data_IF_952831637538
#
_entry.id   IF_952831637538
#
_cell.length_a   1.000
_cell.length_b   1.000
_cell.length_c   1.000
_cell.angle_alpha   90.00
_cell.angle_beta   90.00
_cell.angle_gamma   90.00
#
_symmetry.space_group_name_H-M   'P 1'
#
loop_
_entity.id
_entity.type
_entity.pdbx_description
1 polymer ?
#
# COMPACT_ATOMS: atom_id res chain seq x y z
N UNK A 1 -20.07 -12.34 3.74
CA UNK A 1 -19.19 -11.22 4.16
C UNK A 1 -19.07 -10.41 5.36
N UNK A 2 -17.55 -10.63 5.55
CA UNK A 2 -17.23 -9.57 6.93
C UNK A 2 -17.70 -8.05 6.58
N UNK A 3 -18.06 -7.35 7.65
CA UNK A 3 -18.32 -6.05 7.74
C UNK A 3 -17.06 -5.61 8.16
N UNK A 4 -17.30 -4.13 7.41
CA UNK A 4 -15.76 -3.13 7.74
C UNK A 4 -15.71 -3.17 8.74
N UNK A 5 -16.53 -3.13 9.61
CA UNK A 5 -16.15 -2.67 11.06
C UNK A 5 -15.22 -3.99 11.88
N UNK A 6 -15.79 -5.34 11.22
CA UNK A 6 -14.80 -6.50 11.85
C UNK A 6 -13.88 -6.67 11.75
N UNK A 7 -12.67 -6.00 10.54
CA UNK A 7 -11.64 -6.32 10.00
C UNK A 7 -10.35 -5.62 11.21
N UNK A 8 -9.33 -6.41 11.27
CA UNK A 8 -7.90 -5.82 11.65
C UNK A 8 -7.81 -4.50 11.25
N UNK A 9 -7.28 -3.87 12.50
CA UNK A 9 -6.74 -1.54 12.18
C UNK A 9 -5.88 -1.82 11.19
N UNK A 10 -4.79 -2.73 10.36
CA UNK A 10 -4.63 -2.91 9.32
C UNK A 10 -4.85 -3.17 8.23
N UNK A 11 -5.90 -4.11 7.86
CA UNK A 11 -6.65 -4.03 6.95
C UNK A 11 -7.38 -2.97 6.63
N UNK A 12 -7.95 -2.08 7.47
CA UNK A 12 -9.21 -1.05 7.36
C UNK A 12 -7.65 -0.03 7.11
N UNK A 13 -6.56 0.43 7.41
CA UNK A 13 -5.83 1.02 6.79
C UNK A 13 -5.43 1.00 5.07
N UNK A 14 -4.94 -0.50 4.71
CA UNK A 14 -5.08 -0.35 3.29
C UNK A 14 -6.27 -0.29 2.53
N UNK A 15 -7.59 -0.27 3.55
CA UNK A 15 -8.86 -0.74 2.18
C UNK A 15 -8.88 1.11 1.98
N UNK A 16 -8.86 2.25 3.00
CA UNK A 16 -8.79 3.15 3.21
C UNK A 16 -8.13 3.73 1.92
N UNK A 17 -6.51 3.77 2.72
CA UNK A 17 -5.40 4.20 1.69
C UNK A 17 -5.03 3.94 0.37
N UNK A 18 -5.59 2.87 -0.15
CA UNK A 18 -5.23 2.15 -0.96
C UNK A 18 -6.01 3.41 -1.80
N UNK A 19 -7.43 3.34 -2.38
CA UNK A 19 -8.15 4.18 -2.90
C UNK A 19 -8.16 5.42 -3.02
N UNK A 20 -8.08 6.19 -2.00
CA UNK A 20 -6.96 7.50 -1.98
C UNK A 20 -6.27 7.57 -2.56
N UNK A 21 -5.15 7.11 -2.33
CA UNK A 21 -3.63 6.87 -3.26
C UNK A 21 -3.92 6.90 -4.77
N UNK A 22 -4.88 5.64 -4.90
CA UNK A 22 -5.16 5.76 -6.53
C UNK A 22 -6.24 7.08 -7.45
N UNK A 23 -6.87 7.62 -6.35
CA UNK A 23 -7.55 8.59 -6.31
C UNK A 23 -6.41 9.91 -6.52
N UNK A 24 -5.74 9.40 -5.63
CA UNK A 24 -4.41 10.98 -6.05
C UNK A 24 -3.28 10.76 -6.81
N UNK A 25 -3.51 9.72 -7.91
CA UNK A 25 -2.88 10.34 -9.21
C UNK A 25 -3.32 11.10 -10.25
N UNK A 26 -4.97 11.35 -10.26
CA UNK A 26 -5.85 12.70 -10.95
C UNK A 26 -5.11 13.50 -10.70
N UNK A 27 -4.64 13.96 -9.51
CA UNK A 27 -4.19 15.04 -9.30
C UNK A 27 -2.88 16.12 -9.91
N UNK A 28 -2.86 17.18 -10.15
CA UNK A 28 -1.34 17.47 -10.68
C UNK A 28 0.13 17.20 -9.69
N UNK A 29 0.44 16.57 -10.32
CA UNK A 29 2.29 15.98 -9.85
C UNK A 29 2.91 17.50 -9.57
N UNK A 30 3.37 17.52 -10.65
CA UNK A 30 4.85 18.42 -10.88
C UNK A 30 3.92 19.37 -12.10
N UNK A 31 4.75 20.55 -12.26
CA UNK A 31 4.83 21.67 -12.57
C UNK A 31 5.45 21.59 -13.88
N UNK A 32 5.85 21.35 -15.05
CA UNK A 32 6.69 21.53 -16.08
C UNK A 32 6.61 22.95 -16.79
N UNK A 33 8.20 23.94 -16.21
CA UNK A 33 8.61 24.40 -17.18
C UNK A 33 8.69 24.67 -18.07
N UNK A 34 8.00 25.06 -19.47
CA UNK A 34 8.39 25.10 -20.69
C UNK A 34 9.05 26.37 -20.80
N UNK A 35 10.49 26.14 -21.52
CA UNK A 35 11.06 27.59 -21.55
C UNK A 35 10.92 27.65 -23.31
N UNK A 36 10.38 28.61 -24.11
CA UNK A 36 9.85 29.11 -25.09
C UNK A 36 11.10 30.04 -26.02
N UNK A 37 12.10 30.16 -24.82
CA UNK A 37 13.18 31.58 -25.13
C UNK A 37 12.90 32.88 -24.97
N UNK A 38 12.64 33.54 -26.61
CA UNK A 38 12.23 34.51 -26.03
C UNK A 38 10.76 34.67 -26.31
N UNK A 39 9.81 33.58 -26.42
CA UNK A 39 8.61 33.95 -25.85
C UNK A 39 8.05 33.64 -24.91
N UNK A 40 8.75 33.80 -23.81
CA UNK A 40 8.83 33.59 -21.97
C UNK A 40 8.88 31.95 -21.52
N UNK A 41 8.17 31.83 -20.19
CA UNK A 41 8.35 30.35 -19.73
C UNK A 41 6.58 30.30 -19.83
N UNK A 42 6.35 28.77 -20.31
CA UNK A 42 4.75 28.43 -19.91
C UNK A 42 5.09 27.13 -18.54
N UNK A 43 4.20 26.80 -18.03
CA UNK A 43 4.08 26.12 -16.79
C UNK A 43 3.12 25.12 -17.17
N UNK A 44 3.11 24.00 -17.41
CA UNK A 44 2.58 23.12 -17.86
C UNK A 44 2.18 21.70 -16.84
N UNK A 45 0.71 21.66 -16.07
CA UNK A 45 0.51 20.97 -14.87
C UNK A 45 0.57 19.23 -15.45
N UNK A 46 1.37 18.09 -15.12
CA UNK A 46 1.21 16.96 -15.28
C UNK A 46 0.67 16.35 -13.63
N UNK A 47 -0.40 15.39 -14.37
CA UNK A 47 -0.58 14.41 -13.40
C UNK A 47 0.16 13.02 -13.12
N UNK A 48 -0.40 11.89 -12.33
CA UNK A 48 0.67 10.94 -11.97
C UNK A 48 0.47 10.21 -12.85
N UNK A 49 0.06 9.93 -13.96
CA UNK A 49 -0.31 8.96 -14.82
C UNK A 49 1.06 8.71 -15.99
N UNK A 50 1.85 8.93 -15.68
CA UNK A 50 3.20 8.15 -16.00
C UNK A 50 3.46 6.61 -16.44
N UNK A 51 4.19 6.14 -16.54
CA UNK A 51 4.87 4.72 -16.79
C UNK A 51 4.80 4.33 -14.97
N UNK A 52 5.59 5.58 -14.21
CA UNK A 52 5.83 5.22 -12.39
C UNK A 52 4.50 5.30 -11.79
N UNK A 53 3.54 6.35 -11.93
CA UNK A 53 2.39 6.07 -11.67
C UNK A 53 1.59 5.34 -11.84
N UNK A 54 1.06 4.68 -13.19
CA UNK A 54 0.70 3.51 -13.53
C UNK A 54 0.84 2.14 -12.91
N UNK A 55 2.34 1.67 -12.92
CA UNK A 55 2.82 0.51 -11.79
C UNK A 55 2.87 0.59 -10.93
N UNK A 56 2.73 1.73 -10.04
CA UNK A 56 2.51 2.36 -8.58
C UNK A 56 0.56 2.00 -8.79
N UNK A 57 -0.55 2.55 -9.56
CA UNK A 57 -1.81 2.03 -9.61
C UNK A 57 -2.19 0.46 -9.41
N UNK A 58 -1.05 -0.42 -10.28
CA UNK A 58 -1.44 -1.53 -10.77
C UNK A 58 -1.19 -2.34 -8.97
N UNK A 59 0.41 -2.10 -8.58
CA UNK A 59 0.82 -2.24 -7.33
C UNK A 59 -0.27 -2.39 -6.10
N UNK A 60 -1.01 -1.10 -6.18
CA UNK A 60 -1.59 -0.78 -4.93
C UNK A 60 -3.13 -1.22 -4.97
N UNK A 61 -3.29 -1.44 -6.81
CA UNK A 61 -5.33 -2.32 -6.99
C UNK A 61 -4.82 -4.08 -6.58
N UNK A 62 -3.52 -4.40 -6.81
CA UNK A 62 -3.01 -5.83 -6.60
C UNK A 62 -3.47 -6.46 -4.83
N UNK A 63 -2.60 -5.05 -4.38
CA UNK A 63 -2.43 -4.70 -2.54
C UNK A 63 -4.14 -5.06 -2.02
N UNK A 64 -5.03 -4.10 -2.19
CA UNK A 64 -6.38 -4.02 -2.14
C UNK A 64 -7.22 -5.32 -2.04
N UNK A 65 -6.93 -5.74 -3.54
CA UNK A 65 -7.52 -6.76 -4.04
C UNK A 65 -7.43 -8.15 -3.33
N UNK A 66 -5.47 -8.14 -3.26
CA UNK A 66 -5.32 -9.54 -2.01
C UNK A 66 -6.40 -9.27 -0.54
N UNK A 67 -6.28 -8.04 -0.12
CA UNK A 67 -6.78 -7.74 1.10
C UNK A 67 -8.44 -8.07 1.49
N UNK A 68 -9.36 -7.37 -0.02
CA UNK A 68 -10.51 -7.60 -0.09
C UNK A 68 -10.78 -9.58 -0.21
N UNK A 69 -10.16 -9.73 -0.71
CA UNK A 69 -10.16 -11.52 -1.29
C UNK A 69 -9.91 -11.97 0.21
N UNK A 70 -9.00 -11.87 0.98
CA UNK A 70 -8.64 -12.42 1.87
C UNK A 70 -9.60 -12.10 3.28
N UNK A 71 -10.10 -10.71 3.19
CA UNK A 71 -11.02 -10.43 4.54
C UNK A 71 -12.80 -10.24 4.53
N UNK A 72 -12.98 -9.49 3.21
CA UNK A 72 -14.15 -9.50 2.91
C UNK A 72 -14.51 -10.81 2.26
N UNK A 73 -14.02 -11.31 1.42
CA UNK A 73 -14.71 -12.83 0.77
C UNK A 73 -14.47 -14.00 1.37
N UNK A 74 -15.05 -15.40 1.48
CA UNK A 74 -14.72 -16.09 1.51
C UNK A 74 -14.18 -17.34 0.93
N UNK A 75 -13.34 -16.79 -0.08
CA UNK A 75 -12.19 -17.37 -0.74
C UNK A 75 -11.51 -17.80 -0.48
N UNK A 76 -10.51 -18.95 -0.41
CA UNK A 76 -9.97 -20.02 -0.23
C UNK A 76 -8.84 -19.74 -0.93
N UNK A 77 -7.80 -19.41 -0.42
CA UNK A 77 -6.51 -18.79 -0.57
C UNK A 77 -5.48 -19.69 -0.70
N UNK A 78 -4.41 -19.99 -1.47
CA UNK A 78 -3.48 -21.41 -1.78
C UNK A 78 -2.92 -21.40 -0.17
N UNK A 79 -2.90 -22.50 0.10
CA UNK A 79 -2.09 -22.78 1.21
C UNK A 79 -0.49 -22.71 1.23
N UNK A 80 0.04 -22.75 1.87
CA UNK A 80 1.45 -22.20 2.26
C UNK A 80 2.01 -21.01 1.75
N UNK A 81 1.13 -20.14 1.25
CA UNK A 81 1.68 -18.60 1.14
C UNK A 81 0.95 -17.75 2.23
N UNK A 82 2.48 -16.86 2.74
CA UNK A 82 2.39 -15.91 4.11
C UNK A 82 1.66 -14.79 3.04
N UNK A 83 0.67 -14.83 2.43
CA UNK A 83 -0.65 -13.35 2.60
C UNK A 83 -0.43 -12.56 2.50
N UNK A 84 -0.20 -12.28 4.27
CA UNK A 84 0.26 -11.23 5.20
C UNK A 84 1.56 -10.51 4.73
N UNK A 85 2.41 -11.83 4.69
CA UNK A 85 3.76 -11.39 3.92
C UNK A 85 3.90 -10.74 2.96
N UNK A 86 3.01 -11.51 1.86
CA UNK A 86 2.77 -10.81 0.49
C UNK A 86 2.26 -9.44 0.44
N UNK A 87 1.52 -9.30 1.20
CA UNK A 87 1.27 -7.79 0.80
C UNK A 87 1.72 -6.99 1.61
N UNK A 88 2.36 -7.40 2.58
CA UNK A 88 3.48 -6.05 3.41
C UNK A 88 4.50 -6.11 2.16
N UNK A 89 5.19 -6.79 1.83
CA UNK A 89 6.11 -6.55 0.30
C UNK A 89 5.21 -5.61 0.03
N UNK A 90 4.16 -6.04 -1.16
CA UNK A 90 3.65 -5.13 -2.09
C UNK A 90 3.15 -3.74 -1.54
N UNK A 91 3.19 -3.77 -0.51
CA UNK A 91 2.69 -2.41 0.67
C UNK A 91 3.94 -1.77 0.76
N UNK A 92 5.36 -2.34 1.10
CA UNK A 92 6.61 -1.39 1.11
C UNK A 92 7.13 -1.49 -0.28
N UNK A 93 7.25 -2.12 -1.53
CA UNK A 93 7.10 -1.42 -2.81
C UNK A 93 6.62 -0.56 -3.17
N UNK A 94 5.35 -0.25 -3.35
CA UNK A 94 4.10 0.68 -3.18
C UNK A 94 5.06 1.90 -2.39
N UNK A 95 4.93 2.03 -1.46
CA UNK A 95 6.05 2.89 -0.77
C UNK A 95 6.97 3.45 -1.54
N UNK A 96 8.38 2.48 -1.36
CA UNK A 96 9.23 2.97 -1.84
C UNK A 96 9.52 3.50 -3.29
N UNK A 97 8.42 3.25 -3.67
CA UNK A 97 8.04 3.53 -5.59
C UNK A 97 8.09 4.76 -5.77
N UNK A 98 6.75 5.38 -4.75
CA UNK A 98 6.03 6.81 -4.45
C UNK A 98 7.23 7.44 -3.95
N UNK A 99 8.22 7.36 -2.71
CA UNK A 99 9.31 7.77 -2.37
C UNK A 99 10.29 8.41 -3.54
N UNK A 100 10.47 7.42 -4.44
CA UNK A 100 11.42 7.45 -5.19
C UNK A 100 10.74 8.42 -6.32
N UNK A 101 9.62 7.92 -6.90
CA UNK A 101 9.28 8.90 -8.04
C UNK A 101 9.11 10.43 -7.26
N UNK A 102 8.61 10.96 -5.82
CA UNK A 102 8.81 11.87 -5.16
C UNK A 102 10.36 12.46 -5.07
N UNK A 103 11.16 11.94 -5.73
CA UNK A 103 12.67 12.69 -5.06
C UNK A 103 13.31 12.63 -6.49
N UNK A 104 12.44 12.04 -7.71
CA UNK A 104 12.89 12.37 -9.10
C UNK A 104 11.95 13.50 -9.78
N UNK A 105 10.94 13.51 -9.38
CA UNK A 105 10.40 14.71 -9.98
C UNK A 105 10.43 15.95 -9.43
N UNK A 106 11.34 17.27 -10.27
CA UNK A 106 11.13 18.19 -10.70
C UNK A 106 10.22 18.81 -10.22
N UNK A 107 10.19 19.73 -9.06
CA UNK A 107 9.24 20.96 -8.61
C UNK A 107 8.03 20.08 -8.64
N UNK A 108 8.19 18.90 -6.89
CA UNK A 108 7.19 18.17 -6.56
C UNK A 108 6.25 19.00 -6.17
N UNK A 109 4.83 18.68 -6.50
CA UNK A 109 3.57 19.61 -5.84
C UNK A 109 3.01 19.01 -4.71
N UNK A 110 2.53 19.72 -3.81
CA UNK A 110 1.48 19.34 -2.56
C UNK A 110 0.95 17.90 -2.81
N UNK A 111 0.52 17.34 -3.90
CA UNK A 111 0.11 16.22 -3.81
C UNK A 111 0.66 14.81 -4.22
N UNK A 112 2.24 15.47 -4.13
CA UNK A 112 3.29 14.32 -4.37
C UNK A 112 3.80 14.02 -2.80
N UNK A 113 3.61 15.14 -2.64
CA UNK A 113 4.01 14.71 -0.79
C UNK A 113 3.01 13.93 0.00
N UNK A 114 1.71 14.13 -0.64
CA UNK A 114 0.07 13.80 0.11
C UNK A 114 -0.06 12.54 -0.79
N UNK A 115 0.97 11.88 -1.43
CA UNK A 115 0.92 10.87 -2.34
C UNK A 115 2.13 9.49 -1.60
N UNK A 116 3.00 10.22 -0.84
CA UNK A 116 3.99 9.26 -0.54
C UNK A 116 3.08 9.28 1.27
N UNK A 117 2.65 10.04 1.23
CA UNK A 117 2.24 9.83 2.94
C UNK A 117 1.04 8.89 3.10
N UNK A 118 0.15 8.84 1.87
CA UNK A 118 -1.05 7.78 1.76
C UNK A 118 -0.15 6.26 1.34
N UNK A 119 0.79 6.38 0.83
CA UNK A 119 1.47 4.56 0.62
C UNK A 119 1.88 4.75 1.96
N UNK A 120 2.91 5.29 2.38
CA UNK A 120 3.46 5.23 4.13
C UNK A 120 2.15 4.64 5.05
N UNK A 121 1.12 5.29 5.04
CA UNK A 121 0.01 4.95 5.40
C UNK A 121 -0.26 3.50 5.24
N UNK A 122 -0.63 3.34 3.86
CA UNK A 122 -1.06 1.41 3.05
C UNK A 122 0.13 0.51 3.64
N UNK A 123 1.63 1.12 3.86
CA UNK A 123 2.47 0.22 4.13
C UNK A 123 2.38 -0.24 5.52
N UNK A 124 1.90 0.87 6.46
CA UNK A 124 2.48 0.57 7.53
C UNK A 124 0.86 -0.25 8.15
N UNK A 125 -0.50 0.31 7.31
CA UNK A 125 -1.28 -0.97 7.39
C UNK A 125 -0.92 -2.22 7.18
N UNK A 126 -0.18 -2.91 5.99
CA UNK A 126 0.06 -4.10 5.56
C UNK A 126 1.08 -4.33 6.64
N UNK A 127 1.88 -4.35 7.16
CA UNK A 127 2.43 -3.93 8.14
C UNK A 127 2.40 -5.07 9.53
N UNK A 128 1.41 -3.84 9.74
CA UNK A 128 0.16 -4.10 11.21
C UNK A 128 -0.17 -5.34 10.84
N UNK A 129 -1.10 -5.99 9.96
CA UNK A 129 -1.29 -6.97 9.75
C UNK A 129 -0.92 -7.92 9.72
N UNK A 130 0.79 -8.14 9.12
CA UNK A 130 1.84 -9.22 9.02
C UNK A 130 2.26 -9.49 10.70
N UNK A 131 2.54 -8.18 11.21
CA UNK A 131 2.85 -8.45 12.44
C UNK A 131 1.53 -8.90 13.79
N UNK A 132 0.65 -8.76 13.30
CA UNK A 132 -0.57 -9.58 14.06
C UNK A 132 -0.59 -10.85 13.74
N UNK A 133 -0.50 -11.65 12.37
CA UNK A 133 -0.31 -12.69 11.94
C UNK A 133 0.84 -13.67 13.02
N UNK A 134 1.68 -12.51 12.74
CA UNK A 134 2.93 -13.74 12.94
C UNK A 134 3.09 -14.05 14.36
N UNK A 135 2.61 -12.61 15.39
CA UNK A 135 2.18 -13.03 16.57
C UNK A 135 1.54 -13.84 17.13
N UNK A 136 0.42 -14.05 16.57
CA UNK A 136 -0.54 -15.45 16.66
C UNK A 136 -0.35 -16.71 16.55
N UNK A 137 0.86 -16.50 15.42
CA UNK A 137 1.68 -18.02 14.75
C UNK A 137 2.69 -18.57 16.21
N UNK A 138 2.98 -17.28 16.63
CA UNK A 138 4.24 -17.92 18.36
C UNK A 138 3.28 -18.28 19.34
N UNK A 139 2.14 -17.63 19.38
CA UNK A 139 1.42 -18.01 20.71
C UNK A 139 0.92 -19.44 20.58
N UNK A 140 0.49 -19.50 19.53
CA UNK A 140 0.11 -21.09 19.15
C UNK A 140 1.26 -22.33 19.38
N UNK A 141 2.52 -22.19 18.66
CA UNK A 141 3.77 -22.81 18.86
C UNK A 141 4.04 -23.01 20.56
N UNK A 142 3.60 -21.75 21.23
CA UNK A 142 3.75 -22.14 22.96
C UNK A 142 2.93 -22.64 23.37
N UNK A 143 1.84 -22.52 22.85
CA UNK A 143 0.65 -23.28 23.80
C UNK A 143 1.07 -24.86 23.31
N UNK A 144 1.64 -25.51 22.27
CA UNK A 144 1.81 -26.90 21.83
C UNK A 144 2.57 -27.35 22.63
N UNK A 145 3.91 -26.29 23.19
CA UNK A 145 5.13 -26.39 23.71
C UNK A 145 5.00 -26.52 24.67
N UNK A 146 3.76 -26.24 25.55
CA UNK A 146 3.46 -26.38 27.12
C UNK A 146 2.95 -27.46 27.50
N UNK A 147 1.39 -27.67 26.44
CA UNK A 147 0.87 -29.06 26.34
C UNK A 147 1.46 -30.40 26.26
N UNK A 148 2.61 -30.34 25.49
CA UNK A 148 3.68 -31.61 25.45
C UNK A 148 4.83 -31.96 26.70
N UNK A 149 4.74 -30.85 27.59
CA UNK A 149 5.58 -30.55 28.65
C UNK A 149 4.57 -31.19 30.00
N UNK A 150 3.40 -30.88 30.01
CA UNK A 150 2.46 -31.25 31.29
C UNK A 150 2.01 -32.50 31.14
N UNK A 151 2.37 -33.07 29.49
CA UNK A 151 2.01 -34.43 29.52
C UNK A 151 3.24 -35.53 29.56
N UNK A 152 4.09 -35.47 30.02
CA UNK A 152 5.54 -36.00 30.15
C UNK A 152 5.85 -36.01 31.64
#
# INVERSE_FOLDING_TARGET
MKTFKALPRGSKLVLVAGPLLFLSLFFTWQNLEIDYGRAGKAVAPQDGWDAWGLAIALLTITTVTIVVLRRMTEMQMPEGVSWDGVTFVLGAVVFASAALKSLRDADSSWASYGFVALAAVLAVGAYLDWADAKAGERRIVGRKRQDVRSAA
#
